data_IF_515481834379
#
_entry.id   IF_515481834379
#
_cell.length_a   1.000
_cell.length_b   1.000
_cell.length_c   1.000
_cell.angle_alpha   90.00
_cell.angle_beta   90.00
_cell.angle_gamma   90.00
#
_symmetry.space_group_name_H-M   'P 1'
#
loop_
_entity.id
_entity.type
_entity.pdbx_description
1 polymer ?
#
# COMPACT_ATOMS: atom_id res chain seq x y z
N UNK A 1 17.57 -5.43 9.14
CA UNK A 1 17.95 -5.56 7.84
C UNK A 1 18.21 -6.37 7.01
N UNK A 2 18.08 -5.89 6.23
CA UNK A 2 17.73 -7.16 4.64
C UNK A 2 18.84 -6.59 3.74
N UNK A 3 19.70 -7.48 3.97
CA UNK A 3 20.86 -7.11 2.79
C UNK A 3 20.92 -7.47 1.43
N UNK A 4 19.93 -8.27 1.05
CA UNK A 4 19.46 -8.84 -0.68
C UNK A 4 18.66 -7.65 -1.29
N UNK A 5 17.50 -6.93 -0.49
CA UNK A 5 17.07 -6.23 -0.91
C UNK A 5 18.45 -4.61 -0.87
N UNK A 6 19.19 -4.32 0.07
CA UNK A 6 20.12 -3.03 -0.37
C UNK A 6 20.95 -3.63 -1.70
N UNK A 7 21.58 -4.59 -1.70
CA UNK A 7 22.29 -5.15 -3.16
C UNK A 7 21.68 -4.94 -4.38
N UNK A 8 20.44 -5.77 -4.23
CA UNK A 8 19.47 -5.39 -5.43
C UNK A 8 19.17 -3.99 -6.07
N UNK A 9 18.79 -3.02 -4.67
CA UNK A 9 18.43 -1.60 -5.15
C UNK A 9 19.83 -1.45 -5.48
N UNK A 10 20.92 -1.40 -5.06
CA UNK A 10 21.94 -0.39 -5.56
C UNK A 10 22.38 -0.77 -6.90
N UNK A 11 22.42 -2.13 -6.89
CA UNK A 11 22.74 -2.76 -8.69
C UNK A 11 21.86 -1.96 -9.44
N UNK A 12 20.59 -2.10 -9.07
CA UNK A 12 19.51 -1.84 -9.83
C UNK A 12 19.58 0.23 -10.09
N UNK A 13 19.72 0.55 -9.20
CA UNK A 13 20.55 2.37 -9.30
C UNK A 13 21.09 2.09 -10.57
N UNK A 14 22.36 1.82 -10.07
CA UNK A 14 23.32 2.18 -10.74
C UNK A 14 23.44 1.17 -12.52
N UNK A 15 22.17 0.71 -12.92
CA UNK A 15 21.78 0.27 -13.87
C UNK A 15 20.92 1.47 -14.80
N UNK A 16 20.16 2.55 -14.25
CA UNK A 16 19.47 2.89 -14.45
C UNK A 16 19.65 4.44 -14.99
N UNK A 17 19.53 4.32 -16.20
CA UNK A 17 20.00 5.73 -17.41
C UNK A 17 20.02 7.04 -16.48
N UNK A 18 20.81 7.21 -16.61
CA UNK A 18 20.75 8.96 -15.55
C UNK A 18 20.27 9.18 -14.04
N UNK A 19 20.79 7.60 -13.48
CA UNK A 19 20.93 7.67 -11.93
C UNK A 19 21.64 8.98 -11.47
N UNK A 20 23.13 9.39 -11.81
CA UNK A 20 23.97 10.38 -11.32
C UNK A 20 23.30 12.06 -11.39
N UNK A 21 21.70 12.06 -11.89
CA UNK A 21 21.09 13.56 -12.03
C UNK A 21 20.92 13.22 -10.84
N UNK A 22 20.42 12.05 -9.54
CA UNK A 22 19.84 12.22 -7.99
C UNK A 22 21.21 11.64 -7.38
N UNK A 23 21.76 10.55 -7.62
CA UNK A 23 22.84 9.64 -6.49
C UNK A 23 24.16 9.84 -7.53
N UNK A 24 25.13 10.69 -6.60
CA UNK A 24 26.75 10.44 -6.93
C UNK A 24 27.18 9.40 -6.51
N UNK A 25 27.08 9.26 -5.57
CA UNK A 25 27.64 7.86 -5.33
C UNK A 25 27.00 6.81 -4.30
N UNK A 26 26.95 5.81 -4.45
CA UNK A 26 26.18 4.58 -3.54
C UNK A 26 27.14 3.29 -3.72
N UNK A 27 27.02 3.17 -2.20
CA UNK A 27 28.58 1.99 -1.79
C UNK A 27 27.31 0.52 -0.92
N UNK A 28 28.12 -0.53 -1.38
CA UNK A 28 26.84 -1.47 -0.39
C UNK A 28 27.91 -2.57 -0.49
N UNK A 29 28.37 -2.55 0.76
CA UNK A 29 28.91 -4.18 1.15
C UNK A 29 28.51 -5.63 1.19
N UNK A 30 29.28 -6.19 1.51
CA UNK A 30 28.40 -8.20 1.01
C UNK A 30 27.72 -8.17 2.40
N UNK A 31 28.05 -6.88 3.68
CA UNK A 31 27.49 -7.33 4.89
C UNK A 31 25.73 -6.40 4.57
N UNK A 32 25.81 -5.61 3.66
CA UNK A 32 24.60 -4.76 3.73
C UNK A 32 25.10 -3.45 4.13
N UNK A 33 26.17 -3.41 4.89
CA UNK A 33 26.11 -1.82 4.95
C UNK A 33 27.05 -1.20 4.26
N UNK A 34 27.17 0.35 4.32
CA UNK A 34 27.17 1.32 2.93
C UNK A 34 26.54 2.50 3.33
N UNK A 35 26.91 2.92 2.35
CA UNK A 35 25.83 4.73 2.49
C UNK A 35 25.81 4.79 0.92
N UNK A 36 24.60 5.90 0.60
CA UNK A 36 24.46 6.69 -0.36
C UNK A 36 25.13 7.95 -0.58
N UNK A 37 25.19 9.35 -1.41
CA UNK A 37 25.11 10.40 -1.73
C UNK A 37 24.59 10.45 -2.67
N UNK A 38 23.85 11.49 -2.44
CA UNK A 38 22.61 12.28 -3.33
C UNK A 38 23.46 13.64 -4.20
N UNK A 39 23.01 13.82 -5.51
CA UNK A 39 23.46 14.65 -6.14
C UNK A 39 23.02 15.87 -5.86
N UNK A 40 23.61 17.00 -5.22
CA UNK A 40 22.98 18.06 -4.52
C UNK A 40 22.79 19.28 -5.85
N UNK A 41 23.10 18.90 -7.04
CA UNK A 41 22.39 19.55 -8.27
C UNK A 41 20.71 18.75 -8.82
N UNK A 42 20.83 17.66 -8.08
CA UNK A 42 18.97 16.88 -8.74
C UNK A 42 17.98 16.72 -7.02
N UNK A 43 18.56 16.71 -6.23
CA UNK A 43 17.63 16.90 -4.74
C UNK A 43 18.35 17.94 -4.07
N UNK A 44 17.15 18.41 -3.40
CA UNK A 44 17.59 19.16 -1.66
C UNK A 44 17.44 18.08 -0.85
N UNK A 45 18.15 18.33 0.28
CA UNK A 45 17.84 17.42 1.12
C UNK A 45 18.26 18.93 2.47
N UNK A 46 17.15 18.60 3.50
CA UNK A 46 16.87 19.39 4.69
C UNK A 46 18.18 18.79 5.39
N UNK A 47 18.98 20.23 5.57
CA UNK A 47 20.28 20.36 6.60
C UNK A 47 19.72 20.14 8.06
N UNK A 48 19.07 20.39 8.94
CA UNK A 48 18.75 19.67 9.77
C UNK A 48 18.16 17.79 9.90
N UNK A 49 18.61 17.28 8.86
CA UNK A 49 17.97 15.98 8.57
C UNK A 49 18.92 15.11 9.22
N UNK A 50 18.49 13.89 9.91
CA UNK A 50 19.03 13.06 11.15
C UNK A 50 19.95 12.16 10.45
N UNK A 51 21.08 11.66 10.81
CA UNK A 51 21.58 10.71 9.75
C UNK A 51 21.86 11.04 8.72
N UNK A 52 22.12 11.92 8.02
CA UNK A 52 22.73 13.11 7.08
C UNK A 52 24.09 13.38 7.55
N UNK A 53 24.71 13.36 6.67
CA UNK A 53 26.29 14.10 6.61
C UNK A 53 26.60 14.83 5.14
N UNK A 54 25.68 16.17 4.99
CA UNK A 54 25.81 16.91 3.90
C UNK A 54 24.96 16.59 2.94
N UNK A 55 24.97 15.55 1.86
CA UNK A 55 24.14 14.78 1.22
C UNK A 55 24.22 13.77 1.71
N UNK A 56 25.14 12.95 2.47
CA UNK A 56 25.38 11.52 2.49
C UNK A 56 24.56 10.43 3.49
N UNK A 57 24.31 9.87 3.58
CA UNK A 57 23.24 8.83 4.21
C UNK A 57 23.77 7.45 4.47
N UNK A 58 23.30 6.52 5.84
CA UNK A 58 24.09 5.38 5.56
C UNK A 58 22.72 4.74 4.70
N UNK A 59 23.76 3.43 4.54
CA UNK A 59 22.35 2.43 3.60
C UNK A 59 21.77 1.62 4.66
N UNK A 60 20.34 2.28 5.02
CA UNK A 60 19.40 1.71 5.91
C UNK A 60 18.43 0.96 5.00
N UNK A 61 17.32 0.00 5.29
CA UNK A 61 16.64 -0.17 4.43
C UNK A 61 15.26 0.66 4.10
N UNK A 62 15.44 1.80 4.76
CA UNK A 62 14.57 2.98 4.26
C UNK A 62 14.90 3.66 3.56
N UNK A 63 16.39 4.00 3.59
CA UNK A 63 16.61 4.61 2.88
C UNK A 63 17.72 4.03 1.58
N UNK A 64 17.30 2.69 1.13
CA UNK A 64 17.50 1.90 0.34
C UNK A 64 16.09 2.21 -0.40
N UNK A 65 15.13 2.27 -0.03
CA UNK A 65 13.74 2.38 -0.62
C UNK A 65 13.64 3.92 -1.09
N UNK A 66 13.99 5.19 0.22
CA UNK A 66 14.14 6.30 -0.78
C UNK A 66 15.04 6.54 -1.45
N UNK A 67 16.17 6.03 -1.71
CA UNK A 67 17.09 6.22 -2.99
C UNK A 67 16.85 5.70 -4.30
N UNK A 68 16.32 4.24 -4.14
CA UNK A 68 15.33 3.83 -5.29
C UNK A 68 14.06 4.27 -6.11
N UNK A 69 13.46 5.01 -4.63
CA UNK A 69 12.13 5.73 -5.11
C UNK A 69 12.87 7.19 -6.07
N UNK A 70 13.67 7.56 -5.64
CA UNK A 70 14.37 8.95 -5.94
C UNK A 70 15.08 9.01 -7.17
N UNK A 71 15.47 7.45 -7.51
CA UNK A 71 16.00 7.68 -8.72
C UNK A 71 14.67 7.06 -10.04
N UNK A 72 13.71 6.32 -9.64
CA UNK A 72 12.88 5.93 -10.49
C UNK A 72 11.73 7.28 -10.77
N UNK A 73 11.78 8.44 -9.74
CA UNK A 73 11.02 9.34 -9.73
C UNK A 73 11.45 9.97 -11.21
N UNK A 74 13.02 10.14 -10.96
CA UNK A 74 13.84 11.17 -12.26
C UNK A 74 13.78 10.08 -13.94
N UNK A 75 14.04 8.80 -13.41
CA UNK A 75 14.13 8.20 -14.84
C UNK A 75 12.72 7.19 -15.36
N UNK A 76 11.78 7.03 -14.96
CA UNK A 76 10.61 6.40 -15.30
C UNK A 76 9.36 7.20 -15.18
N UNK A 77 9.08 7.98 -13.56
CA UNK A 77 8.51 8.87 -13.77
C UNK A 77 8.34 10.33 -14.11
N UNK A 78 9.74 10.57 -14.89
CA UNK A 78 10.12 11.61 -15.80
C UNK A 78 10.43 12.80 -14.72
N UNK A 79 9.68 12.97 -13.48
CA UNK A 79 10.20 14.04 -12.66
C UNK A 79 11.36 14.93 -13.08
N UNK A 80 11.55 16.50 -13.50
CA UNK A 80 12.67 17.00 -13.21
C UNK A 80 13.61 16.82 -11.88
N UNK A 81 14.88 15.72 -11.91
CA UNK A 81 16.03 16.16 -11.03
C UNK A 81 16.29 17.78 -10.69
N UNK A 82 15.72 18.24 -10.00
CA UNK A 82 16.72 19.59 -9.20
C UNK A 82 16.04 19.60 -8.03
N UNK A 83 16.74 20.17 -6.94
CA UNK A 83 16.48 21.12 -5.58
C UNK A 83 15.15 21.77 -5.86
N UNK A 84 14.83 21.90 -6.73
CA UNK A 84 13.42 23.10 -6.84
C UNK A 84 12.32 22.14 -7.07
N UNK A 85 12.56 20.83 -7.51
CA UNK A 85 11.52 19.56 -7.61
C UNK A 85 11.38 18.48 -6.33
N UNK A 86 12.60 18.00 -6.08
CA UNK A 86 12.56 16.79 -5.62
C UNK A 86 13.39 17.40 -3.95
N UNK A 87 12.27 17.18 -3.09
CA UNK A 87 13.25 17.44 -1.82
C UNK A 87 13.00 16.27 -0.82
N UNK A 88 13.92 16.07 -0.12
CA UNK A 88 14.20 14.82 0.84
C UNK A 88 14.28 15.33 2.54
N UNK A 89 13.33 14.99 3.38
CA UNK A 89 13.54 14.51 4.69
C UNK A 89 13.22 16.36 5.47
N UNK A 90 12.23 17.10 4.31
CA UNK A 90 11.73 18.37 4.80
C UNK A 90 10.94 18.69 6.28
N UNK A 91 11.67 19.22 6.72
CA UNK A 91 11.12 19.72 8.58
C UNK A 91 10.02 20.77 8.40
N UNK A 92 8.74 19.85 9.19
CA UNK A 92 7.92 20.71 9.46
C UNK A 92 7.81 21.50 10.72
N UNK A 93 7.43 22.49 11.36
CA UNK A 93 7.20 22.57 13.20
C UNK A 93 6.29 22.05 13.96
N UNK A 94 6.76 21.49 14.90
CA UNK A 94 5.48 21.14 15.44
C UNK A 94 3.97 22.27 15.51
N UNK A 95 2.49 21.49 15.40
CA UNK A 95 1.56 21.68 15.33
C UNK A 95 1.38 21.92 16.90
N UNK A 96 0.69 22.98 17.06
CA UNK A 96 -0.10 23.51 18.47
C UNK A 96 0.97 23.64 19.96
N UNK A 97 2.08 22.78 19.68
CA UNK A 97 3.00 23.36 20.78
C UNK A 97 4.33 24.21 20.33
N UNK A 98 4.53 25.32 21.64
CA UNK A 98 5.78 25.76 21.45
C UNK A 98 6.77 25.32 21.21
N UNK A 99 7.13 23.93 22.33
CA UNK A 99 7.85 22.61 22.27
C UNK A 99 7.52 21.26 21.97
N UNK A 100 8.35 21.05 20.86
CA UNK A 100 8.30 19.87 20.37
C UNK A 100 8.95 19.23 19.30
N UNK A 101 9.31 17.77 19.14
CA UNK A 101 10.01 17.59 17.72
C UNK A 101 8.73 17.82 16.85
N UNK A 102 9.30 18.28 15.34
CA UNK A 102 8.37 18.69 14.49
C UNK A 102 8.43 17.42 14.03
N UNK A 103 7.35 17.19 12.53
CA UNK A 103 7.39 16.43 11.77
C UNK A 103 8.35 16.36 10.50
N UNK A 104 8.67 15.08 9.65
CA UNK A 104 9.17 15.34 8.66
C UNK A 104 8.74 14.06 7.51
N UNK A 105 8.65 14.76 6.38
CA UNK A 105 8.36 13.85 5.52
C UNK A 105 9.65 13.73 4.63
N UNK A 106 9.82 12.20 4.10
CA UNK A 106 11.07 11.50 3.47
C UNK A 106 11.15 12.21 2.00
N UNK A 107 10.10 12.17 0.99
CA UNK A 107 10.11 13.11 0.02
C UNK A 107 9.41 13.80 -0.20
N UNK A 108 9.50 14.91 -1.01
CA UNK A 108 8.25 16.13 -1.31
C UNK A 108 9.13 16.00 -2.74
N UNK A 109 7.83 16.13 -3.99
CA UNK A 109 7.82 16.40 -5.06
C UNK A 109 6.53 17.61 -5.38
N UNK A 110 7.49 19.17 -5.90
CA UNK A 110 7.17 19.99 -6.49
C UNK A 110 6.60 20.36 -7.26
N UNK A 111 5.46 20.73 -7.96
CA UNK A 111 5.22 21.13 -9.37
C UNK A 111 6.11 21.86 -9.96
N UNK A 112 6.28 22.34 -11.61
CA UNK A 112 6.77 23.47 -12.25
C UNK A 112 6.71 24.57 -11.82
N UNK A 113 7.38 25.21 -11.24
CA UNK A 113 7.40 26.59 -9.99
C UNK A 113 7.55 27.54 -11.86
N UNK A 114 7.65 28.81 -11.41
CA UNK A 114 8.04 29.72 -12.20
C UNK A 114 9.48 29.78 -12.53
N UNK A 115 10.15 30.74 -13.36
CA UNK A 115 11.74 30.04 -13.34
C UNK A 115 12.47 30.84 -12.20
N UNK A 116 12.98 29.57 -11.57
CA UNK A 116 14.07 29.50 -10.27
C UNK A 116 13.41 29.48 -9.18
N UNK A 117 11.77 29.52 -8.84
CA UNK A 117 11.29 29.15 -7.96
C UNK A 117 10.86 28.16 -7.88
N UNK A 118 10.59 27.26 -6.41
CA UNK A 118 9.81 26.03 -6.05
C UNK A 118 8.05 26.25 -6.53
N UNK A 119 7.81 25.27 -7.14
CA UNK A 119 6.35 25.01 -6.96
C UNK A 119 5.12 24.56 -6.02
N UNK A 120 4.19 24.45 -5.79
CA UNK A 120 3.51 23.76 -5.47
C UNK A 120 3.84 21.98 -5.03
N UNK A 121 3.39 21.83 -3.76
CA UNK A 121 3.60 20.29 -3.17
C UNK A 121 2.58 19.72 -4.35
N UNK A 122 3.23 18.20 -4.96
CA UNK A 122 2.15 17.18 -6.07
C UNK A 122 2.44 16.65 -5.39
N UNK A 123 3.79 15.64 -4.87
CA UNK A 123 3.28 14.35 -4.36
C UNK A 123 4.16 14.32 -2.78
N UNK A 124 3.62 14.26 -1.42
CA UNK A 124 4.02 13.66 -0.31
C UNK A 124 3.90 12.56 -0.03
N UNK A 125 5.62 11.75 0.16
CA UNK A 125 6.18 10.71 0.34
C UNK A 125 6.41 10.62 1.53
N UNK A 126 5.54 9.40 2.37
CA UNK A 126 6.48 8.35 3.10
C UNK A 126 7.04 6.72 3.00
N UNK A 127 8.10 6.77 3.05
CA UNK A 127 8.71 5.14 2.56
C UNK A 127 8.72 5.04 3.82
N UNK A 128 8.72 3.51 4.03
CA UNK A 128 9.03 2.42 4.37
C UNK A 128 10.04 1.09 4.44
N UNK A 129 10.58 0.67 5.47
CA UNK A 129 11.46 -0.34 5.03
C UNK A 129 10.14 -1.48 4.53
N UNK A 130 10.64 -2.39 3.93
CA UNK A 130 9.49 -3.53 3.55
C UNK A 130 8.80 -4.50 5.21
N UNK A 131 9.73 -4.52 5.81
CA UNK A 131 9.25 -4.80 7.33
C UNK A 131 8.71 -4.07 8.01
N UNK A 132 8.19 -2.95 7.69
CA UNK A 132 7.81 -1.79 8.79
C UNK A 132 5.98 -1.13 8.01
N UNK A 133 6.47 -1.51 6.35
CA UNK A 133 5.34 -0.81 5.43
C UNK A 133 3.69 -1.11 6.44
N UNK A 134 3.50 -2.28 6.68
CA UNK A 134 2.04 -2.94 6.83
C UNK A 134 2.04 -2.44 8.81
N UNK A 135 3.19 -2.78 9.10
CA UNK A 135 3.08 -2.15 10.86
C UNK A 135 2.65 -0.96 11.31
N UNK A 136 3.48 -0.28 10.57
CA UNK A 136 3.00 1.57 10.39
C UNK A 136 1.94 2.19 9.41
N UNK A 137 1.36 0.81 8.90
CA UNK A 137 0.18 2.09 8.04
C UNK A 137 -0.47 2.26 8.94
N UNK A 138 -1.02 2.03 10.26
CA UNK A 138 -1.74 2.89 11.62
C UNK A 138 -1.64 3.72 11.90
N UNK A 139 0.13 4.55 11.66
CA UNK A 139 0.13 5.35 11.23
C UNK A 139 0.35 7.07 10.28
N UNK A 140 -0.44 6.29 9.49
CA UNK A 140 -0.95 6.82 7.87
C UNK A 140 -1.32 8.22 8.46
N UNK A 141 -2.64 8.48 9.35
CA UNK A 141 -2.98 9.79 9.63
C UNK A 141 -2.24 10.83 10.25
N UNK A 142 -1.47 10.59 10.60
CA UNK A 142 -0.18 11.07 11.57
C UNK A 142 1.23 11.68 10.32
N UNK A 143 0.87 10.64 9.43
CA UNK A 143 2.55 10.92 8.72
C UNK A 143 2.51 11.48 7.28
N UNK A 144 1.02 11.20 7.44
CA UNK A 144 0.85 12.01 5.77
C UNK A 144 -0.56 12.90 5.57
N UNK A 145 -1.80 12.44 6.26
CA UNK A 145 -2.58 13.20 6.42
C UNK A 145 -2.62 14.41 6.84
N UNK A 146 -2.19 14.43 8.62
CA UNK A 146 -2.28 15.62 9.30
C UNK A 146 -1.02 16.50 8.96
N UNK A 147 0.37 15.71 8.41
CA UNK A 147 1.90 16.35 8.65
C UNK A 147 1.65 17.46 7.01
N UNK A 148 0.77 16.79 6.32
CA UNK A 148 0.54 17.28 4.62
C UNK A 148 0.00 18.93 5.08
N UNK A 149 -0.87 19.21 5.81
CA UNK A 149 -2.14 19.93 5.92
C UNK A 149 -1.03 21.66 6.10
N UNK A 150 0.57 21.36 5.87
CA UNK A 150 1.33 22.14 6.43
C UNK A 150 1.98 22.62 5.23
N UNK A 151 1.60 22.16 3.45
CA UNK A 151 2.05 22.37 3.41
C UNK A 151 0.79 23.16 2.26
N UNK A 152 1.11 24.81 1.88
CA UNK A 152 0.14 25.56 1.29
C UNK A 152 0.20 26.07 0.00
N UNK A 153 -0.49 25.75 -1.25
CA UNK A 153 -1.70 24.57 -1.38
C UNK A 153 -1.32 23.31 -0.58
N UNK A 154 -2.21 22.16 -0.27
CA UNK A 154 -1.63 21.15 -0.19
C UNK A 154 -1.60 20.22 -1.08
N UNK A 155 -0.14 19.13 -1.17
CA UNK A 155 0.11 18.49 -1.97
C UNK A 155 -0.97 17.64 -2.99
N UNK A 156 -1.72 17.62 -3.74
CA UNK A 156 -2.24 16.32 -5.04
C UNK A 156 -2.29 15.66 -4.29
N UNK A 157 -1.62 14.51 -4.05
CA UNK A 157 -1.66 13.17 -3.81
C UNK A 157 -0.22 12.66 -2.48
N UNK A 158 -0.98 12.02 -1.30
CA UNK A 158 -0.61 11.42 -0.44
C UNK A 158 0.29 9.86 -0.96
N UNK A 159 1.27 9.91 -0.78
CA UNK A 159 1.89 8.26 -1.24
C UNK A 159 2.96 7.80 0.34
N UNK A 160 1.90 6.55 0.47
CA UNK A 160 2.74 5.92 1.61
C UNK A 160 3.47 4.79 0.53
N UNK A 161 4.65 4.15 0.86
CA UNK A 161 5.61 3.56 0.10
C UNK A 161 6.54 2.77 -0.06
N UNK A 162 7.10 1.59 -0.27
CA UNK A 162 8.32 0.72 0.04
C UNK A 162 8.60 -0.02 -1.71
N UNK A 163 9.44 -0.58 -1.66
CA UNK A 163 10.31 -1.49 -2.61
C UNK A 163 10.52 -2.41 -1.94
N UNK A 164 10.36 -4.25 -2.49
CA UNK A 164 10.72 -5.28 -1.65
C UNK A 164 11.62 -5.80 -2.58
N UNK A 165 12.33 -7.16 -2.29
CA UNK A 165 13.32 -7.49 -3.69
C UNK A 165 12.61 -9.30 -3.25
N UNK A 166 12.36 -9.96 -4.12
CA UNK A 166 11.43 -10.98 -4.06
C UNK A 166 11.30 -11.52 -5.01
N UNK A 167 11.58 -12.68 -5.14
CA UNK A 167 11.93 -13.87 -6.72
C UNK A 167 13.21 -13.05 -7.43
N UNK A 168 14.12 -12.76 -6.69
CA UNK A 168 14.93 -11.83 -7.87
C UNK A 168 14.72 -10.74 -8.68
N UNK A 169 13.32 -10.17 -7.93
CA UNK A 169 12.74 -8.58 -8.55
C UNK A 169 12.12 -7.47 -7.65
N UNK A 170 12.74 -6.41 -7.93
CA UNK A 170 12.40 -5.29 -7.19
C UNK A 170 11.08 -5.38 -7.43
N UNK A 171 10.52 -5.27 -6.35
CA UNK A 171 8.51 -5.04 -6.79
C UNK A 171 8.31 -3.93 -5.48
N UNK A 172 7.74 -2.50 -6.17
CA UNK A 172 6.60 -2.06 -5.23
C UNK A 172 5.46 -2.26 -4.26
N UNK A 173 5.20 -1.36 -3.33
CA UNK A 173 3.54 -1.62 -3.01
C UNK A 173 3.83 0.09 -2.31
N UNK A 174 2.67 0.65 -3.00
CA UNK A 174 1.96 1.86 -3.05
C UNK A 174 0.58 2.14 -2.45
N UNK A 175 0.54 3.10 -1.66
CA UNK A 175 -0.76 3.68 -1.56
C UNK A 175 -0.64 5.41 -1.76
N UNK A 176 -1.24 5.99 -2.82
CA UNK A 176 -1.55 6.88 -3.61
C UNK A 176 -2.77 7.71 -3.07
N UNK A 177 -3.09 8.35 -2.30
CA UNK A 177 -4.59 9.55 -2.09
C UNK A 177 -4.55 10.47 -2.80
N UNK A 178 -5.54 10.78 -3.27
CA UNK A 178 -6.18 12.15 -3.63
C UNK A 178 -6.54 13.33 -3.02
N UNK A 179 -5.88 14.14 -1.86
CA UNK A 179 -6.63 15.46 -1.08
C UNK A 179 -7.41 15.93 -1.74
N UNK A 180 -8.23 16.60 -2.73
CA UNK A 180 -8.91 16.85 -3.05
C UNK A 180 -10.07 15.74 -2.77
N UNK A 181 -10.24 14.44 -3.33
CA UNK A 181 -11.23 13.77 -3.11
C UNK A 181 -11.19 13.50 -1.73
N UNK A 182 -10.67 13.18 -0.92
CA UNK A 182 -10.48 12.59 0.58
C UNK A 182 -9.61 13.91 1.37
N UNK A 183 -10.19 14.92 1.99
CA UNK A 183 -9.94 15.81 2.62
C UNK A 183 -9.22 15.56 3.92
N UNK A 184 -9.72 14.29 4.10
CA UNK A 184 -8.95 14.01 5.86
C UNK A 184 -9.29 12.38 6.20
N UNK A 185 -8.53 11.82 7.19
CA UNK A 185 -7.97 10.27 6.93
C UNK A 185 -9.72 9.70 6.95
N UNK A 186 -10.48 10.71 8.16
CA UNK A 186 -11.76 10.08 8.49
C UNK A 186 -12.82 9.91 6.75
N UNK A 187 -12.22 10.74 5.93
CA UNK A 187 -13.27 10.58 4.64
C UNK A 187 -12.87 9.22 3.91
N UNK A 188 -11.61 9.29 3.94
CA UNK A 188 -10.89 7.95 3.29
C UNK A 188 -11.15 6.69 3.91
N UNK A 189 -10.96 6.99 5.38
CA UNK A 189 -11.54 5.50 5.85
C UNK A 189 -12.92 5.36 5.51
N UNK A 190 -13.94 6.08 5.58
CA UNK A 190 -15.08 5.87 5.20
C UNK A 190 -15.23 5.41 4.12
N UNK A 191 -14.71 5.78 2.92
CA UNK A 191 -14.70 4.84 1.89
C UNK A 191 -14.12 3.69 1.62
N UNK A 192 -13.62 2.85 2.71
CA UNK A 192 -13.12 1.66 2.81
C UNK A 192 -11.33 1.72 2.48
N UNK A 193 -11.04 3.24 2.79
CA UNK A 193 -9.65 3.07 2.44
C UNK A 193 -9.03 3.20 1.04
N UNK A 194 -9.72 3.41 -0.13
CA UNK A 194 -9.48 3.15 -1.31
C UNK A 194 -8.00 3.42 -2.16
N UNK A 195 -7.61 2.18 -2.22
CA UNK A 195 -6.13 2.30 -2.74
C UNK A 195 -5.88 2.58 -4.20
N UNK A 196 -4.94 3.35 -4.70
CA UNK A 196 -4.29 3.35 -6.17
C UNK A 196 -3.03 3.02 -6.37
N UNK A 197 -2.72 1.97 -6.95
CA UNK A 197 -0.84 1.41 -6.26
C UNK A 197 0.08 1.96 -8.11
N UNK A 198 -0.08 3.82 -8.02
CA UNK A 198 0.35 3.87 -9.30
C UNK A 198 0.95 5.33 -9.44
N UNK A 199 1.90 5.71 -9.43
CA UNK A 199 2.69 7.03 -9.50
C UNK A 199 2.45 7.47 -10.74
N UNK A 200 1.78 8.65 -10.55
CA UNK A 200 1.64 10.12 -11.94
C UNK A 200 2.91 9.98 -12.84
N UNK A 201 3.10 10.06 -13.72
CA UNK A 201 3.97 10.54 -15.17
C UNK A 201 4.19 11.90 -15.02
N UNK A 202 4.83 12.77 -14.30
CA UNK A 202 5.10 13.66 -14.13
C UNK A 202 3.74 14.21 -13.37
N UNK A 203 3.05 15.20 -14.31
CA UNK A 203 1.56 16.20 -13.23
C UNK A 203 0.64 15.25 -13.48
N UNK A 204 0.66 14.10 -14.45
CA UNK A 204 -0.44 13.69 -14.98
C UNK A 204 -1.46 13.12 -13.60
N UNK A 205 -2.04 12.09 -14.50
CA UNK A 205 -3.19 11.38 -13.15
C UNK A 205 -2.95 9.96 -13.04
N UNK A 206 -2.93 9.50 -12.24
CA UNK A 206 -2.43 8.10 -11.66
C UNK A 206 -3.63 7.59 -12.77
N UNK A 207 -2.85 6.33 -13.48
CA UNK A 207 -3.57 5.07 -13.85
C UNK A 207 -3.70 4.18 -13.50
N UNK A 208 -4.63 3.42 -12.53
CA UNK A 208 -4.27 2.28 -11.92
C UNK A 208 -4.11 0.79 -12.91
N UNK A 209 -3.28 0.01 -12.04
CA UNK A 209 -3.14 -1.05 -12.69
C UNK A 209 -4.02 -2.26 -12.59
N UNK A 210 -5.00 -2.70 -12.97
CA UNK A 210 -6.12 -3.96 -12.62
C UNK A 210 -5.28 -5.25 -12.80
N UNK A 211 -5.89 -5.96 -11.59
CA UNK A 211 -5.40 -7.28 -11.44
C UNK A 211 -6.39 -8.05 -12.69
N UNK A 212 -5.32 -9.01 -13.32
CA UNK A 212 -5.81 -9.39 -14.24
C UNK A 212 -5.20 -11.27 -14.87
N UNK A 213 -5.67 -12.08 -15.52
CA UNK A 213 -5.42 -13.91 -15.60
C UNK A 213 -4.35 -12.86 -16.95
N UNK A 214 -3.05 -13.03 -16.49
CA UNK A 214 -1.99 -12.94 -17.22
C UNK A 214 -0.53 -13.13 -16.63
N UNK A 215 0.29 -13.67 -17.02
CA UNK A 215 1.49 -14.26 -16.97
C UNK A 215 2.69 -13.02 -16.38
N UNK A 216 2.66 -11.75 -16.42
CA UNK A 216 3.53 -10.93 -16.36
C UNK A 216 2.63 -9.57 -16.84
N UNK A 217 3.12 -8.74 -15.83
CA UNK A 217 2.60 -7.04 -16.51
C UNK A 217 2.73 -7.29 -17.87
N UNK A 218 1.37 -6.20 -17.99
CA UNK A 218 0.98 -6.00 -19.73
C UNK A 218 0.46 -4.61 -19.93
N UNK A 219 0.99 -3.34 -19.90
CA UNK A 219 -0.08 -2.36 -20.10
C UNK A 219 -0.62 -2.22 -18.71
N UNK A 220 -1.59 -1.91 -18.68
CA UNK A 220 -2.42 -1.47 -17.36
C UNK A 220 -2.96 -2.90 -16.74
N UNK A 221 -2.55 -3.69 -17.59
CA UNK A 221 -2.90 -5.29 -16.64
C UNK A 221 -1.88 -5.73 -15.68
N UNK A 222 -1.89 -6.42 -14.91
CA UNK A 222 -1.03 -6.82 -13.98
C UNK A 222 -1.18 -8.65 -12.98
N UNK A 223 -0.45 -9.46 -12.80
CA UNK A 223 -0.82 -10.64 -12.38
C UNK A 223 -0.56 -10.49 -10.69
N UNK A 224 -1.88 -11.69 -10.43
CA UNK A 224 -1.87 -11.52 -8.80
C UNK A 224 -0.17 -12.05 -7.96
N UNK A 225 -0.22 -11.79 -7.06
CA UNK A 225 1.43 -11.89 -6.38
C UNK A 225 0.96 -13.51 -5.39
N UNK A 226 1.45 -14.32 -6.48
CA UNK A 226 2.04 -15.87 -5.87
C UNK A 226 2.86 -15.91 -5.14
N UNK A 227 3.41 -15.05 -4.38
CA UNK A 227 4.42 -15.25 -3.22
C UNK A 227 4.21 -14.12 -2.13
N UNK A 228 3.01 -14.01 -1.77
CA UNK A 228 3.02 -13.80 -0.39
C UNK A 228 3.36 -14.90 0.73
N UNK A 229 4.07 -14.91 1.50
CA UNK A 229 4.35 -15.41 2.67
C UNK A 229 3.32 -15.53 3.44
N UNK A 230 3.67 -16.81 4.40
CA UNK A 230 3.18 -17.20 5.71
C UNK A 230 2.94 -16.11 6.53
N UNK A 231 3.92 -15.09 6.79
CA UNK A 231 3.75 -14.32 7.76
C UNK A 231 2.70 -12.87 6.86
N UNK A 232 2.82 -12.52 6.20
CA UNK A 232 2.02 -11.93 5.30
C UNK A 232 0.45 -12.20 5.38
N UNK A 233 0.33 -13.94 4.66
CA UNK A 233 -0.80 -14.03 5.29
C UNK A 233 -1.85 -13.75 6.77
N UNK A 234 -0.75 -14.68 7.28
CA UNK A 234 -0.92 -14.39 8.87
C UNK A 234 -1.47 -12.96 9.48
N UNK A 235 -0.62 -11.98 8.64
CA UNK A 235 -1.18 -10.77 8.94
C UNK A 235 -2.63 -10.09 8.23
N UNK A 236 -2.41 -10.69 7.24
CA UNK A 236 -3.72 -9.81 6.71
C UNK A 236 -4.95 -10.53 7.18
N UNK A 237 -4.99 -11.75 7.60
CA UNK A 237 -6.01 -12.63 8.52
C UNK A 237 -6.18 -11.26 9.75
N UNK A 238 -4.78 -11.39 10.40
CA UNK A 238 -5.56 -10.93 11.78
C UNK A 238 -6.48 -9.50 11.52
N UNK A 239 -5.85 -9.34 10.55
CA UNK A 239 -6.11 -7.62 9.90
C UNK A 239 -7.78 -7.47 9.73
N UNK A 240 -7.80 -8.32 8.28
CA UNK A 240 -9.51 -8.84 8.17
C UNK A 240 -10.26 -9.57 9.32
N UNK A 241 -9.87 -9.86 10.19
CA UNK A 241 -10.73 -10.17 11.24
C UNK A 241 -10.95 -8.85 12.03
N UNK A 242 -10.38 -8.63 12.72
CA UNK A 242 -9.87 -6.96 13.58
C UNK A 242 -10.94 -5.75 12.60
N UNK A 243 -10.36 -5.90 11.47
CA UNK A 243 -11.74 -5.02 10.49
C UNK A 243 -13.39 -5.22 11.11
N UNK A 244 -13.42 -6.90 10.35
CA UNK A 244 -14.62 -7.14 10.39
C UNK A 244 -15.64 -7.57 11.48
N UNK A 245 -14.51 -7.60 13.20
CA UNK A 245 -15.11 -7.69 14.11
C UNK A 245 -15.37 -6.15 15.12
N UNK A 246 -14.46 -5.38 14.58
CA UNK A 246 -14.75 -3.72 14.96
C UNK A 246 -15.25 -3.71 16.27
N UNK A 247 -14.75 -3.95 17.14
CA UNK A 247 -14.79 -3.46 18.89
C UNK A 247 -15.66 -4.32 19.30
N UNK A 248 -16.33 -5.78 19.08
CA UNK A 248 -17.25 -6.54 19.25
C UNK A 248 -19.01 -5.76 19.36
N UNK A 249 -18.98 -5.67 18.41
CA UNK A 249 -20.45 -5.01 17.58
C UNK A 249 -20.84 -6.11 16.82
N UNK A 250 -19.76 -6.90 16.09
CA UNK A 250 -20.46 -8.32 15.38
C UNK A 250 -19.74 -9.87 15.94
N UNK A 251 -20.76 -10.28 16.11
CA UNK A 251 -20.83 -11.68 16.88
C UNK A 251 -19.28 -12.50 15.63
N UNK A 252 -18.92 -13.59 16.76
CA UNK A 252 -17.69 -13.92 15.66
C UNK A 252 -18.10 -14.95 14.57
N UNK A 253 -19.28 -15.91 15.16
CA UNK A 253 -19.77 -16.68 14.31
C UNK A 253 -20.00 -16.08 12.49
N UNK A 254 -20.86 -14.81 13.05
CA UNK A 254 -20.74 -13.74 12.09
C UNK A 254 -19.58 -13.30 11.07
N UNK A 255 -18.66 -12.58 12.07
CA UNK A 255 -17.43 -12.59 11.40
C UNK A 255 -16.80 -13.88 10.70
N UNK A 256 -16.80 -14.97 11.21
CA UNK A 256 -15.91 -16.03 10.39
C UNK A 256 -16.62 -16.51 9.00
N UNK A 257 -18.49 -16.63 8.67
CA UNK A 257 -19.31 -16.21 7.70
C UNK A 257 -18.98 -15.41 6.57
N UNK A 258 -18.48 -13.84 7.44
CA UNK A 258 -18.33 -13.10 5.81
C UNK A 258 -17.10 -12.94 5.63
N UNK A 259 -16.06 -14.18 6.20
CA UNK A 259 -14.86 -13.74 5.99
C UNK A 259 -14.96 -15.13 4.70
N UNK A 260 -15.58 -15.90 5.19
CA UNK A 260 -15.51 -17.32 4.43
C UNK A 260 -16.05 -16.96 3.22
N UNK A 261 -17.47 -16.24 3.17
CA UNK A 261 -18.25 -15.66 1.87
C UNK A 261 -17.40 -14.65 1.05
N UNK A 262 -16.32 -13.76 1.56
CA UNK A 262 -14.85 -13.49 0.77
C UNK A 262 -14.47 -14.05 -0.22
N UNK A 263 -13.50 -15.16 0.75
CA UNK A 263 -12.63 -15.81 0.10
C UNK A 263 -13.74 -17.01 -0.76
N UNK A 264 -14.68 -17.58 -0.72
CA UNK A 264 -15.33 -17.85 -1.92
C UNK A 264 -15.51 -17.47 -2.73
N UNK A 265 -15.63 -15.91 -2.81
CA UNK A 265 -15.93 -14.88 -4.04
C UNK A 265 -14.24 -15.11 -4.56
N UNK A 266 -13.42 -14.92 -3.95
CA UNK A 266 -11.73 -14.70 -4.42
C UNK A 266 -11.88 -16.12 -5.27
N UNK A 267 -12.09 -17.56 -4.54
CA UNK A 267 -11.43 -18.65 -5.22
C UNK A 267 -12.60 -18.25 -6.65
N UNK A 268 -13.61 -18.30 -6.01
CA UNK A 268 -14.51 -18.25 -8.09
C UNK A 268 -13.74 -17.72 -8.88
N UNK A 269 -13.77 -16.24 -8.73
CA UNK A 269 -12.49 -15.14 -9.62
C UNK A 269 -11.28 -16.01 -10.27
N UNK A 270 -10.86 -15.94 -9.27
CA UNK A 270 -9.26 -16.66 -9.67
C UNK A 270 -9.71 -18.18 -10.82
N UNK A 271 -10.79 -19.10 -10.62
CA UNK A 271 -10.54 -20.15 -11.14
C UNK A 271 -11.39 -19.51 -12.75
N UNK A 272 -12.20 -19.14 -12.66
CA UNK A 272 -13.44 -18.71 -13.70
C UNK A 272 -13.08 -17.80 -14.52
N UNK A 273 -11.74 -16.97 -13.88
CA UNK A 273 -11.83 -15.66 -14.90
C UNK A 273 -10.70 -16.27 -16.31
N UNK A 274 -11.43 -15.80 -17.39
CA UNK A 274 -10.42 -16.38 -18.28
C UNK A 274 -8.93 -15.47 -18.75
N UNK A 275 -7.94 -16.16 -19.44
CA UNK A 275 -7.16 -16.08 -19.57
C UNK A 275 -6.96 -14.29 -20.70
N UNK A 276 -6.34 -13.20 -19.88
CA UNK A 276 -6.15 -12.00 -20.49
C UNK A 276 -7.25 -10.90 -19.66
N UNK A 277 -8.31 -11.44 -19.22
CA UNK A 277 -9.39 -11.14 -18.65
C UNK A 277 -8.90 -10.34 -17.23
N UNK A 278 -9.79 -9.24 -16.66
CA UNK A 278 -9.58 -8.70 -15.40
C UNK A 278 -10.29 -9.69 -14.44
N UNK A 279 -10.02 -9.54 -12.96
CA UNK A 279 -10.22 -10.29 -12.27
C UNK A 279 -11.83 -9.55 -11.45
N UNK A 280 -12.73 -10.17 -11.36
CA UNK A 280 -13.75 -9.40 -10.78
C UNK A 280 -13.84 -8.42 -9.16
N UNK A 281 -13.16 -9.49 -8.71
CA UNK A 281 -12.49 -9.46 -7.16
C UNK A 281 -11.61 -8.62 -6.61
N UNK A 282 -11.79 -7.47 -7.46
CA UNK A 282 -10.70 -5.82 -6.90
C UNK A 282 -11.85 -4.84 -7.01
N UNK A 283 -11.06 -4.26 -6.37
CA UNK A 283 -11.79 -2.60 -6.35
C UNK A 283 -11.81 -1.88 -7.54
N UNK A 284 -12.98 -1.09 -7.93
CA UNK A 284 -13.25 -0.51 -9.28
C UNK A 284 -13.14 0.44 -8.80
N UNK A 285 -12.74 1.42 -10.01
CA UNK A 285 -12.64 2.62 -10.31
C UNK A 285 -11.05 3.48 -9.88
N UNK A 286 -10.84 4.73 -9.91
CA UNK A 286 -9.42 5.28 -9.76
C UNK A 286 -9.21 5.93 -8.62
N UNK A 287 -8.04 6.80 -8.52
CA UNK A 287 -7.66 7.31 -6.85
C UNK A 287 -8.61 8.95 -7.14
N UNK A 288 -9.29 9.49 -8.45
CA UNK A 288 -10.07 10.47 -8.25
C UNK A 288 -11.67 10.31 -7.97
N UNK A 289 -12.06 9.41 -8.78
CA UNK A 289 -13.59 8.46 -8.63
C UNK A 289 -13.68 6.78 -8.14
N UNK A 290 -13.48 7.35 -7.30
CA UNK A 290 -12.83 5.06 -6.81
C UNK A 290 -14.23 4.88 -6.39
N UNK A 291 -14.23 3.00 -6.57
CA UNK A 291 -15.82 2.80 -6.56
C UNK A 291 -16.31 3.05 -5.09
N UNK A 292 -17.43 3.30 -4.90
CA UNK A 292 -18.13 3.63 -3.69
C UNK A 292 -18.42 1.95 -2.94
N UNK A 293 -18.10 1.95 -1.60
CA UNK A 293 -18.59 1.21 -0.73
C UNK A 293 -19.33 -0.16 -0.93
N UNK A 294 -20.62 0.83 -1.14
CA UNK A 294 -22.18 0.15 -1.88
C UNK A 294 -21.80 -0.31 -2.98
N UNK A 295 -21.29 0.37 -3.61
CA UNK A 295 -21.56 -0.54 -5.25
C UNK A 295 -20.82 -1.90 -5.17
N UNK A 296 -19.57 -1.53 -4.67
CA UNK A 296 -19.10 -2.89 -4.68
C UNK A 296 -19.55 -4.24 -3.82
N UNK A 297 -20.51 -3.47 -2.54
CA UNK A 297 -20.94 -4.77 -1.84
C UNK A 297 -21.99 -5.14 -2.91
N UNK A 298 -22.55 -4.30 -3.56
CA UNK A 298 -23.77 -4.97 -4.44
C UNK A 298 -23.13 -6.01 -5.50
N UNK A 299 -21.96 -5.74 -6.14
CA UNK A 299 -20.82 -6.29 -7.33
C UNK A 299 -20.64 -7.80 -6.29
N UNK A 300 -20.36 -7.84 -5.32
CA UNK A 300 -19.60 -8.97 -4.18
C UNK A 300 -20.99 -9.93 -4.22
N UNK A 301 -22.39 -9.13 -3.80
CA UNK A 301 -23.31 -9.98 -3.54
C UNK A 301 -23.78 -10.70 -4.80
N UNK A 302 -23.74 -10.14 -6.12
CA UNK A 302 -23.89 -10.72 -7.21
C UNK A 302 -22.78 -12.07 -7.47
N UNK A 303 -21.45 -11.60 -6.97
CA UNK A 303 -20.50 -12.80 -7.83
C UNK A 303 -20.66 -13.69 -6.46
N UNK A 304 -20.85 -13.54 -5.49
CA UNK A 304 -21.13 -14.55 -4.42
C UNK A 304 -22.53 -15.70 -4.75
N UNK A 305 -23.29 -15.33 -5.69
CA UNK A 305 -24.26 -16.23 -5.92
C UNK A 305 -23.97 -17.36 -7.21
N UNK A 306 -22.96 -16.44 -7.56
CA UNK A 306 -22.32 -17.61 -9.07
C UNK A 306 -21.27 -18.11 -8.32
N UNK A 307 -20.54 -18.11 -7.06
CA UNK A 307 -19.45 -19.00 -6.13
C UNK A 307 -20.35 -19.83 -5.76
N UNK A 308 -21.39 -19.49 -5.30
CA UNK A 308 -22.38 -20.47 -4.42
C UNK A 308 -22.88 -21.78 -5.61
N UNK A 309 -23.48 -20.99 -6.61
CA UNK A 309 -24.61 -22.32 -7.40
C UNK A 309 -23.16 -22.86 -7.91
N UNK A 310 -21.96 -22.87 -8.32
CA UNK A 310 -20.79 -23.42 -8.92
C UNK A 310 -20.03 -24.18 -7.76
N UNK A 311 -19.91 -23.42 -6.79
CA UNK A 311 -19.00 -24.38 -5.76
C UNK A 311 -19.82 -25.09 -4.78
N UNK A 312 -20.97 -24.45 -3.68
CA UNK A 312 -21.66 -25.46 -3.07
C UNK A 312 -22.54 -26.43 -3.72
N UNK A 313 -22.69 -26.26 -4.92
CA UNK A 313 -24.09 -27.21 -5.87
C UNK A 313 -25.15 -27.40 -5.53
N UNK A 314 -25.59 -26.07 -5.04
CA UNK A 314 -26.83 -26.15 -4.27
C UNK A 314 -27.88 -25.62 -5.88
N UNK A 315 -29.20 -26.48 -5.79
CA UNK A 315 -30.22 -25.92 -6.45
C UNK A 315 -30.64 -24.83 -6.62
N UNK A 316 -30.00 -24.00 -6.24
CA UNK A 316 -30.60 -22.68 -6.02
C UNK A 316 -29.60 -22.15 -5.23
N UNK A 317 -29.64 -20.55 -5.07
CA UNK A 317 -28.48 -19.65 -4.74
C UNK A 317 -29.32 -19.26 -3.09
N UNK A 318 -28.53 -19.13 -2.05
CA UNK A 318 -28.96 -18.85 -1.15
C UNK A 318 -29.61 -17.72 -0.89
N UNK A 319 -31.28 -17.57 -0.60
CA UNK A 319 -32.10 -16.82 -0.81
C UNK A 319 -31.25 -15.62 0.34
N UNK A 320 -31.50 -14.21 -0.09
CA UNK A 320 -30.79 -13.16 0.67
C UNK A 320 -29.61 -12.88 0.37
N UNK A 321 -29.40 -11.43 0.69
CA UNK A 321 -27.79 -11.10 0.39
C UNK A 321 -26.54 -11.67 1.31
N UNK A 322 -25.72 -11.96 0.72
CA UNK A 322 -24.31 -12.40 1.10
C UNK A 322 -23.63 -11.76 2.27
N UNK A 323 -23.82 -10.29 1.41
CA UNK A 323 -23.37 -9.57 2.34
C UNK A 323 -24.32 -8.30 2.95
N UNK A 324 -25.25 -7.99 3.53
CA UNK A 324 -26.27 -6.95 4.17
C UNK A 324 -25.50 -6.20 5.05
N UNK A 325 -26.00 -5.05 4.38
CA UNK A 325 -24.91 -3.84 4.91
C UNK A 325 -25.79 -3.50 6.03
N UNK A 326 -26.93 -3.84 6.55
CA UNK A 326 -28.05 -3.34 7.50
C UNK A 326 -27.10 -4.45 9.03
N UNK A 327 -26.28 -5.26 8.54
CA UNK A 327 -25.54 -6.22 9.39
C UNK A 327 -24.41 -5.90 9.53
N UNK A 328 -23.36 -5.61 8.17
CA UNK A 328 -21.80 -5.08 8.21
C UNK A 328 -21.89 -3.96 7.62
N UNK A 329 -21.27 -2.89 7.77
CA UNK A 329 -20.94 -1.34 7.15
C UNK A 329 -19.95 -2.16 5.22
N UNK A 330 -20.70 -1.37 5.04
CA UNK A 330 -20.04 -1.87 3.29
C UNK A 330 -18.23 -1.31 3.36
N UNK A 331 -18.06 -0.64 4.13
CA UNK A 331 -16.63 0.04 4.05
C UNK A 331 -15.77 -1.03 4.73
N UNK A 332 -16.33 -2.03 5.70
CA UNK A 332 -15.73 -2.91 5.94
C UNK A 332 -15.85 -4.35 4.74
N UNK A 333 -16.28 -4.39 4.34
CA UNK A 333 -16.55 -5.45 2.84
C UNK A 333 -15.55 -4.92 1.76
N UNK A 334 -15.81 -3.89 1.39
CA UNK A 334 -14.57 -2.67 0.34
C UNK A 334 -13.41 -2.73 1.20
N UNK A 335 -13.02 -2.93 2.21
CA UNK A 335 -11.60 -2.63 3.10
C UNK A 335 -10.97 -3.60 2.77
N UNK A 336 -11.83 -4.79 3.14
CA UNK A 336 -11.22 -6.67 2.99
C UNK A 336 -10.84 -7.08 1.79
N UNK A 337 -11.48 -6.36 0.51
CA UNK A 337 -11.36 -6.79 -1.05
C UNK A 337 -10.51 -6.19 -1.29
N UNK A 338 -10.05 -4.71 -1.04
CA UNK A 338 -8.80 -4.11 -1.21
C UNK A 338 -7.59 -4.51 -0.68
N UNK A 339 -7.70 -5.05 0.73
CA UNK A 339 -6.19 -5.99 1.20
C UNK A 339 -6.11 -7.12 0.42
N UNK A 340 -7.34 -8.03 -0.27
CA UNK A 340 -6.99 -9.37 -0.83
C UNK A 340 -6.91 -9.34 -2.22
N UNK A 341 -7.69 -8.27 -2.84
CA UNK A 341 -7.78 -8.09 -4.72
C UNK A 341 -6.02 -8.36 -5.21
N UNK A 342 -4.62 -8.07 -4.65
CA UNK A 342 -3.67 -8.10 -5.29
C UNK A 342 -2.98 -10.12 -4.63
N UNK A 343 -3.87 -10.43 -3.71
CA UNK A 343 -2.85 -11.68 -3.62
C UNK A 343 -3.65 -12.66 -4.09
N UNK A 344 -3.05 -13.94 -4.53
CA UNK A 344 -3.71 -15.20 -5.14
C UNK A 344 -4.18 -16.19 -4.10
N UNK A 345 -4.93 -16.52 -3.41
CA UNK A 345 -5.81 -17.55 -2.76
C UNK A 345 -5.30 -18.66 -2.82
N UNK A 346 -5.40 -19.32 -4.39
CA UNK A 346 -5.36 -20.58 -4.86
C UNK A 346 -3.82 -21.10 -5.45
N UNK A 347 -2.91 -20.48 -5.71
CA UNK A 347 -1.76 -20.47 -6.26
C UNK A 347 -0.71 -19.40 -5.53
N UNK A 348 0.48 -20.21 -4.78
CA UNK A 348 1.55 -19.32 -4.36
C UNK A 348 2.41 -20.60 -4.41
N UNK A 349 3.67 -19.92 -4.46
CA UNK A 349 5.09 -20.61 -4.65
C UNK A 349 5.26 -20.83 -3.17
N UNK A 350 5.04 -20.79 -2.22
CA UNK A 350 4.89 -21.46 -0.98
C UNK A 350 4.49 -22.82 -0.68
N UNK A 351 4.88 -23.95 -0.07
CA UNK A 351 4.17 -25.25 -0.47
C UNK A 351 3.36 -24.95 1.08
N UNK A 352 2.44 -25.55 1.39
CA UNK A 352 1.51 -25.49 2.16
C UNK A 352 -0.11 -25.34 1.70
N UNK A 353 -0.98 -25.98 2.60
CA UNK A 353 -2.56 -25.37 2.27
C UNK A 353 -2.66 -23.98 3.38
N UNK A 354 -2.22 -23.34 2.83
CA UNK A 354 -2.44 -21.71 3.15
C UNK A 354 -3.85 -21.12 3.08
N UNK A 355 -4.72 -22.08 2.46
CA UNK A 355 -6.27 -21.80 2.92
C UNK A 355 -6.91 -22.31 3.77
N UNK A 356 -6.22 -23.91 4.34
CA UNK A 356 -6.56 -24.85 5.75
C UNK A 356 -6.10 -23.57 6.64
N UNK A 357 -4.87 -23.34 6.53
CA UNK A 357 -4.36 -22.51 8.07
C UNK A 357 -4.66 -21.22 8.53
N UNK A 358 -5.40 -20.29 6.88
CA UNK A 358 -5.94 -18.94 6.83
C UNK A 358 -7.41 -19.11 7.87
N UNK A 359 -8.13 -20.51 7.52
CA UNK A 359 -9.18 -20.57 8.19
C UNK A 359 -9.17 -21.23 9.36
N UNK A 360 -8.04 -22.26 10.06
CA UNK A 360 -7.64 -22.94 11.06
C UNK A 360 -7.10 -22.09 12.20
N UNK A 361 -6.74 -21.04 12.00
CA UNK A 361 -6.00 -19.85 12.97
C UNK A 361 -7.58 -18.80 12.90
N UNK A 362 -8.18 -18.90 12.00
CA UNK A 362 -9.68 -17.96 12.56
C UNK A 362 -10.52 -18.74 13.55
N UNK A 363 -10.96 -19.55 13.32
CA UNK A 363 -11.69 -20.55 14.23
C UNK A 363 -10.98 -20.84 15.64
N UNK A 364 -9.14 -21.06 15.74
CA UNK A 364 -8.60 -21.29 16.99
C UNK A 364 -9.10 -19.75 17.22
N UNK A 365 -8.69 -18.83 16.95
CA UNK A 365 -9.14 -17.30 17.91
C UNK A 365 -10.03 -17.07 17.92
N UNK A 366 -10.88 -17.57 17.75
CA UNK A 366 -12.81 -17.42 18.14
C UNK A 366 -12.79 -18.16 19.19
N UNK A 367 -12.38 -19.68 19.03
CA UNK A 367 -12.81 -20.77 20.52
C UNK A 367 -11.97 -20.53 21.17
N UNK A 368 -10.78 -19.65 21.28
CA UNK A 368 -9.73 -20.31 22.25
C UNK A 368 -9.76 -18.71 23.39
N UNK A 369 -10.47 -17.83 23.48
CA UNK A 369 -10.83 -16.77 24.28
C UNK A 369 -11.82 -16.90 25.17
N UNK A 370 -11.47 -17.26 26.69
CA UNK A 370 -11.58 -16.08 27.39
C UNK A 370 -10.89 -15.21 27.83
N UNK A 371 -10.68 -14.48 27.18
CA UNK A 371 -10.13 -13.03 27.74
C UNK A 371 -10.45 -12.76 29.41
N UNK A 372 -9.47 -12.86 30.16
CA UNK A 372 -9.76 -13.15 31.72
C UNK A 372 -9.55 -11.62 32.14
N UNK A 373 -10.35 -10.96 32.72
CA UNK A 373 -10.56 -9.36 32.99
C UNK A 373 -9.61 -9.91 34.04
N UNK A 374 -8.25 -9.14 33.85
CA UNK A 374 -8.04 -8.28 35.14
C UNK A 374 -8.37 -7.23 35.30
N UNK A 375 -9.19 -7.16 36.37
CA UNK A 375 -9.17 -5.83 37.13
C UNK A 375 -7.95 -5.49 37.46
N UNK A 376 -7.31 -4.19 37.75
CA UNK A 376 -6.28 -3.77 38.57
C UNK A 376 -7.05 -2.73 38.93
N UNK A 377 -7.36 -2.45 40.22
CA UNK A 377 -7.94 -1.58 40.48
C UNK A 377 -6.75 -0.22 40.89
#
# INVERSE_FOLDING_TARGET
MDVNLRLAVADAIKRAPGFDAVISDIQVGKDGTGHVTYNPVGVWIDPTSPGFRGTTAPMTDEEAVRAYLLTRLASEWRYPASPLTLEVERAYKPVGRPVGKGGRVDVLVRSVGKAGQRGDGFLFIECKAPSKFDEDFKLIDGQLFRLSLQETPRPRYLVYFTTEFKQDELRDQLILIDTKRFTSFTEWDAAGQPITETIPIRYGAPQPKRYANVQREAGLLRPLDKAATAETFHRLRSEIHDVIWGGGGTNNNEVFVYIAKLVLCKIYDERETAPGAEYAFQRGGDAVDPETPQSLVDRMNEQYKLAELTYLALPEPSTGRAFDTSRISAQKIAYVVGRLERISVIENVHPGDLLGEFFEQIVEGDFTAPRCFRWVA
#
